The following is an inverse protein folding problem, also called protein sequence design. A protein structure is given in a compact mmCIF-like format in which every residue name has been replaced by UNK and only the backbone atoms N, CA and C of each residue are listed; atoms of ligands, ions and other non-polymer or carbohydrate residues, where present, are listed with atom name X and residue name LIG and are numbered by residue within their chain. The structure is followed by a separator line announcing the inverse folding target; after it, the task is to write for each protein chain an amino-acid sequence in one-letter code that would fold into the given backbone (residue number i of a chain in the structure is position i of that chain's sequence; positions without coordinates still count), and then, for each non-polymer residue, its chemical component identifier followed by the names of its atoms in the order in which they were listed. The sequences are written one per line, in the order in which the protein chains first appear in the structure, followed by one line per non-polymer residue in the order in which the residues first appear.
data_IF_850309069370
#
_entry.id   IF_850309069370
#
_cell.length_a   1.000
_cell.length_b   1.000
_cell.length_c   1.000
_cell.angle_alpha   90.00
_cell.angle_beta   90.00
_cell.angle_gamma   90.00
#
_symmetry.space_group_name_H-M   'P 1'
#
loop_
_entity.id
_entity.type
_entity.pdbx_description
1 polymer ?
#
# COMPACT_ATOMS: atom_id res chain seq x y z
N UNK A 1 11.52 34.38 11.11
CA UNK A 1 13.04 33.54 10.87
C UNK A 1 13.39 33.69 9.22
N UNK A 2 14.66 34.03 9.30
CA UNK A 2 15.02 33.88 8.18
C UNK A 2 14.93 32.69 6.72
N UNK A 3 14.62 33.05 5.79
CA UNK A 3 14.34 32.19 4.84
C UNK A 3 15.72 31.18 4.79
N UNK A 4 15.95 30.17 5.50
CA UNK A 4 17.58 29.17 5.20
C UNK A 4 16.81 28.10 4.36
N UNK A 5 18.00 29.07 2.96
CA UNK A 5 17.89 28.13 1.87
C UNK A 5 18.44 26.68 1.97
N UNK A 6 17.37 26.02 1.90
CA UNK A 6 17.99 24.36 1.37
C UNK A 6 17.78 23.96 0.36
N UNK A 7 18.39 23.35 0.06
CA UNK A 7 18.94 22.56 -1.45
C UNK A 7 17.47 22.13 -2.50
N UNK A 8 17.09 21.43 -1.18
CA UNK A 8 15.75 20.77 -1.13
C UNK A 8 14.69 21.41 -0.25
N UNK A 9 13.35 21.47 -0.27
CA UNK A 9 12.40 21.73 0.86
C UNK A 9 11.74 20.59 1.01
N UNK A 10 11.62 20.51 2.41
CA UNK A 10 10.61 19.32 2.83
C UNK A 10 9.42 19.20 2.33
N UNK A 11 8.98 18.46 1.88
CA UNK A 11 7.46 17.90 1.62
C UNK A 11 6.58 18.99 3.09
N UNK A 12 6.58 18.55 4.05
CA UNK A 12 5.66 18.22 4.97
C UNK A 12 5.78 20.23 5.37
N UNK A 13 7.20 20.54 5.28
CA UNK A 13 6.93 22.32 5.19
C UNK A 13 6.43 22.79 4.23
N UNK A 14 6.27 22.20 3.08
CA UNK A 14 5.12 22.57 2.22
C UNK A 14 3.64 22.44 2.40
N UNK A 15 3.58 21.52 2.98
CA UNK A 15 2.14 20.83 4.11
C UNK A 15 1.30 22.07 4.92
N UNK A 16 2.49 22.44 5.80
CA UNK A 16 2.58 23.03 6.85
C UNK A 16 2.13 24.92 6.17
N UNK A 17 2.47 25.16 5.17
CA UNK A 17 2.12 26.73 4.98
C UNK A 17 0.63 26.87 5.07
N UNK A 18 0.09 28.14 5.11
CA UNK A 18 -1.01 28.41 5.55
C UNK A 18 -2.13 28.12 4.34
N UNK A 19 -1.71 27.91 3.14
CA UNK A 19 -2.96 27.83 1.81
C UNK A 19 -2.67 26.29 1.42
N UNK A 20 -1.42 25.59 2.07
CA UNK A 20 -1.41 24.05 1.79
C UNK A 20 -2.27 23.40 2.60
N UNK A 21 -2.08 23.69 4.19
CA UNK A 21 -2.23 23.36 5.45
C UNK A 21 -3.61 22.70 5.09
N UNK A 22 -4.83 22.66 4.53
CA UNK A 22 -5.99 22.13 4.36
C UNK A 22 -5.96 21.17 3.51
N UNK A 23 -5.59 21.40 2.45
CA UNK A 23 -4.98 20.32 1.16
C UNK A 23 -4.66 19.02 2.29
N UNK A 24 -3.38 19.63 2.79
CA UNK A 24 -3.10 18.07 3.32
C UNK A 24 -3.68 17.55 4.45
N UNK A 25 -4.44 18.55 5.35
CA UNK A 25 -5.66 17.43 5.98
C UNK A 25 -6.44 16.68 5.19
N UNK A 26 -7.39 17.01 4.08
CA UNK A 26 -8.31 16.62 3.55
C UNK A 26 -7.60 15.08 2.84
N UNK A 27 -6.60 15.59 2.33
CA UNK A 27 -5.51 14.02 1.67
C UNK A 27 -5.03 13.01 3.02
N UNK A 28 -5.12 13.68 3.95
CA UNK A 28 -4.54 12.61 5.42
C UNK A 28 -6.09 12.06 5.40
N UNK A 29 -6.81 12.44 5.94
CA UNK A 29 -8.20 11.63 5.79
C UNK A 29 -8.95 11.15 4.79
N UNK A 30 -9.01 11.98 3.72
CA UNK A 30 -9.02 10.78 2.32
C UNK A 30 -8.36 9.50 2.20
N UNK A 31 -7.01 9.54 2.71
CA UNK A 31 -6.13 8.40 2.83
C UNK A 31 -6.61 7.61 3.83
N UNK A 32 -6.84 8.18 5.30
CA UNK A 32 -7.25 7.33 6.46
C UNK A 32 -9.24 6.39 5.67
N UNK A 33 -9.54 7.10 5.37
CA UNK A 33 -10.76 6.55 4.31
C UNK A 33 -10.54 5.50 3.92
N UNK A 34 -10.09 5.63 3.05
CA UNK A 34 -9.53 4.71 1.78
C UNK A 34 -8.94 3.26 2.30
N UNK A 35 -7.94 3.78 2.94
CA UNK A 35 -7.16 2.46 3.84
C UNK A 35 -8.57 1.81 4.76
N UNK A 36 -8.66 2.49 5.00
CA UNK A 36 -9.93 2.04 6.30
C UNK A 36 -11.49 0.83 5.01
N UNK A 37 -11.77 1.96 4.51
CA UNK A 37 -12.22 0.99 3.63
C UNK A 37 -11.62 -0.25 2.93
N UNK A 38 -10.55 -0.14 2.77
CA UNK A 38 -9.78 -1.63 1.54
C UNK A 38 -9.55 -2.59 2.98
N UNK A 39 -9.35 -2.16 4.05
CA UNK A 39 -8.98 -3.53 5.27
C UNK A 39 -10.59 -3.62 5.35
N UNK A 40 -12.02 -3.23 5.58
CA UNK A 40 -13.62 -3.19 5.91
C UNK A 40 -13.75 -4.59 4.38
N UNK A 41 -13.39 -4.20 3.19
CA UNK A 41 -13.25 -4.99 2.16
C UNK A 41 -12.77 -5.83 1.87
N UNK A 42 -11.68 -6.20 2.39
CA UNK A 42 -10.66 -7.36 2.40
C UNK A 42 -11.71 -8.46 3.90
N UNK A 43 -11.95 -7.38 4.92
CA UNK A 43 -12.72 -8.43 5.71
C UNK A 43 -14.25 -9.09 5.43
N UNK A 44 -14.73 -8.11 4.80
CA UNK A 44 -16.17 -8.64 4.20
C UNK A 44 -15.93 -9.41 3.02
N UNK A 45 -14.84 -9.37 2.20
CA UNK A 45 -14.66 -10.71 1.44
C UNK A 45 -14.70 -11.89 1.95
N UNK A 46 -13.97 -12.32 2.67
CA UNK A 46 -13.58 -12.82 4.42
C UNK A 46 -14.78 -13.88 4.69
N UNK A 47 -15.57 -12.75 5.18
CA UNK A 47 -16.94 -13.25 5.78
C UNK A 47 -18.19 -13.61 4.66
N UNK A 48 -18.43 -13.32 3.47
CA UNK A 48 -18.47 -14.22 2.91
C UNK A 48 -18.36 -15.10 1.93
N UNK A 49 -17.32 -15.73 2.55
CA UNK A 49 -16.97 -17.08 2.36
C UNK A 49 -15.95 -17.24 0.38
N UNK A 50 -15.67 -15.93 0.64
CA UNK A 50 -14.81 -16.25 -0.75
C UNK A 50 -13.05 -15.88 -0.65
N UNK A 51 -12.97 -15.89 0.50
CA UNK A 51 -11.60 -15.88 1.21
C UNK A 51 -11.67 -17.03 1.98
N UNK A 52 -10.76 -18.13 2.55
CA UNK A 52 -10.11 -18.99 3.78
C UNK A 52 -10.54 -18.29 4.81
N UNK A 53 -11.78 -18.76 5.48
CA UNK A 53 -12.15 -18.89 6.72
C UNK A 53 -11.42 -19.00 7.68
N UNK A 54 -11.06 -17.71 8.45
CA UNK A 54 -10.62 -17.93 10.18
C UNK A 54 -11.06 -19.11 10.77
N UNK A 55 -10.34 -20.87 10.67
CA UNK A 55 -10.71 -21.77 11.66
C UNK A 55 -10.01 -21.60 12.84
N UNK A 56 -8.71 -21.16 12.89
CA UNK A 56 -8.16 -21.35 14.50
C UNK A 56 -8.19 -20.11 14.82
N UNK A 57 -7.92 -20.14 16.53
CA UNK A 57 -7.84 -19.16 17.60
C UNK A 57 -7.14 -18.29 16.66
N UNK A 58 -5.60 -18.48 16.75
CA UNK A 58 -4.50 -17.89 16.40
C UNK A 58 -4.61 -16.86 15.33
N UNK A 59 -5.16 -17.39 14.52
CA UNK A 59 -5.58 -16.28 13.45
C UNK A 59 -6.35 -15.01 13.43
N UNK A 60 -7.42 -15.43 14.55
CA UNK A 60 -8.61 -14.30 15.18
C UNK A 60 -7.49 -13.69 15.82
N UNK A 61 -6.58 -13.71 16.92
CA UNK A 61 -5.55 -13.21 17.47
C UNK A 61 -5.29 -12.15 16.54
N UNK A 62 -4.22 -12.39 15.75
CA UNK A 62 -3.32 -11.93 14.25
C UNK A 62 -4.62 -11.25 14.02
N UNK A 63 -5.30 -11.20 13.56
CA UNK A 63 -6.06 -10.12 12.77
C UNK A 63 -6.71 -9.29 13.31
N UNK A 64 -6.95 -9.66 14.90
CA UNK A 64 -7.29 -8.68 15.71
C UNK A 64 -6.42 -7.51 15.75
N UNK A 65 -5.28 -7.83 15.90
CA UNK A 65 -4.06 -7.23 15.71
C UNK A 65 -3.51 -6.34 14.79
N UNK A 66 -3.96 -6.92 13.78
CA UNK A 66 -3.63 -5.93 12.25
C UNK A 66 -4.39 -4.74 12.47
N UNK A 67 -5.92 -5.30 12.69
CA UNK A 67 -6.78 -4.13 12.71
C UNK A 67 -6.62 -3.00 13.91
N UNK A 68 -6.34 -3.71 15.10
CA UNK A 68 -5.76 -2.58 16.41
C UNK A 68 -4.71 -1.78 16.06
N UNK A 69 -3.76 -2.34 15.18
CA UNK A 69 -1.82 -1.72 14.62
C UNK A 69 -2.69 -0.99 13.43
N UNK A 70 -3.69 -1.07 12.66
CA UNK A 70 -4.00 -0.27 11.95
C UNK A 70 -4.82 1.31 12.13
N UNK A 71 -5.83 0.87 12.98
CA UNK A 71 -6.38 2.13 13.85
C UNK A 71 -4.69 3.01 14.73
N UNK A 72 -4.15 2.24 15.27
CA UNK A 72 -2.96 3.48 15.63
C UNK A 72 -2.77 3.95 14.65
N UNK A 73 -2.37 3.53 13.21
CA UNK A 73 -1.61 3.63 12.28
C UNK A 73 -2.21 5.36 11.63
N UNK A 74 -3.45 4.94 11.04
CA UNK A 74 -4.78 5.81 11.13
C UNK A 74 -4.96 6.80 11.94
N UNK A 75 -4.90 6.83 13.33
CA UNK A 75 -4.76 8.07 14.50
C UNK A 75 -3.42 8.82 14.24
N UNK A 76 -2.21 8.50 14.22
CA UNK A 76 -1.00 8.24 13.38
C UNK A 76 -1.23 9.66 12.24
N UNK A 77 -1.90 9.31 10.95
CA UNK A 77 -1.80 10.22 9.58
C UNK A 77 -2.89 11.23 10.21
N UNK A 78 -4.18 10.80 10.96
CA UNK A 78 -4.81 12.25 11.13
C UNK A 78 -4.06 13.51 12.40
N UNK A 79 -3.26 12.69 13.44
CA UNK A 79 -2.83 13.47 14.04
C UNK A 79 -1.70 14.34 13.15
N UNK A 80 -0.92 13.74 12.50
CA UNK A 80 0.29 14.44 12.03
C UNK A 80 0.02 15.84 10.80
N UNK A 81 -1.48 15.23 10.52
CA UNK A 81 -1.88 16.54 9.74
C UNK A 81 -2.64 17.59 10.17
N UNK A 82 -2.84 17.71 11.83
CA UNK A 82 -3.05 18.59 12.58
C UNK A 82 -1.98 19.24 13.35
N UNK A 83 -1.25 18.19 13.89
CA UNK A 83 0.23 18.97 14.18
C UNK A 83 0.98 19.45 13.39
N UNK A 84 0.86 20.52 12.86
CA UNK A 84 2.27 21.22 12.08
C UNK A 84 3.36 20.99 12.01
N UNK A 85 4.39 20.62 11.47
CA UNK A 85 6.05 21.15 11.67
C UNK A 85 6.27 22.36 11.82
N UNK A 86 5.48 23.37 11.67
CA UNK A 86 5.68 24.75 11.58
C UNK A 86 5.84 24.93 13.21
N UNK A 87 5.18 24.62 13.94
CA UNK A 87 5.18 24.45 15.51
C UNK A 87 5.15 23.54 16.43
N UNK A 88 4.58 22.05 16.04
CA UNK A 88 5.52 21.37 17.22
C UNK A 88 6.28 19.98 15.94
N UNK A 89 7.33 20.67 15.58
CA UNK A 89 8.38 19.64 14.60
C UNK A 89 8.28 18.08 15.56
N UNK A 90 8.53 18.31 17.13
CA UNK A 90 8.68 17.11 17.86
C UNK A 90 7.64 15.87 17.49
N UNK A 91 6.73 17.08 17.83
CA UNK A 91 5.00 15.86 17.89
C UNK A 91 4.93 15.49 16.34
N UNK A 92 5.13 16.35 15.11
CA UNK A 92 4.90 15.72 13.82
C UNK A 92 6.11 14.51 13.49
N UNK A 93 7.41 14.69 13.87
CA UNK A 93 7.98 13.44 13.93
C UNK A 93 7.67 12.12 14.19
N UNK A 94 7.15 12.53 16.02
CA UNK A 94 6.67 11.09 16.36
C UNK A 94 5.67 10.52 16.15
N UNK A 95 4.48 11.05 15.45
CA UNK A 95 3.08 11.07 14.66
C UNK A 95 3.93 9.90 13.43
N UNK A 96 4.62 10.85 12.49
CA UNK A 96 5.17 10.10 11.29
C UNK A 96 5.29 8.90 11.72
N UNK A 97 5.96 8.45 12.93
CA UNK A 97 6.44 7.13 12.96
C UNK A 97 5.26 6.34 13.78
N UNK A 98 4.34 6.72 14.22
CA UNK A 98 3.17 6.05 14.67
C UNK A 98 2.35 5.40 13.18
N UNK A 99 2.00 6.55 12.24
CA UNK A 99 1.29 6.04 10.87
C UNK A 99 2.45 5.17 10.37
N UNK A 100 3.54 5.44 10.33
CA UNK A 100 4.67 4.26 9.57
C UNK A 100 4.37 2.81 10.24
N UNK A 101 4.90 2.83 11.56
CA UNK A 101 5.01 2.06 12.63
C UNK A 101 3.80 1.17 12.36
N UNK A 102 2.55 1.91 12.52
CA UNK A 102 0.98 1.27 13.14
C UNK A 102 0.93 -0.23 11.40
N UNK A 103 0.97 1.27 10.20
CA UNK A 103 0.73 0.53 8.73
C UNK A 103 1.73 -0.96 8.55
N UNK A 104 2.82 -0.98 9.01
CA UNK A 104 4.01 -1.49 8.93
C UNK A 104 3.40 -2.63 9.96
N UNK A 105 3.48 -2.81 11.60
CA UNK A 105 2.89 -3.90 12.35
C UNK A 105 1.61 -4.62 11.47
N UNK A 106 0.80 -3.74 11.16
CA UNK A 106 -0.72 -4.53 10.36
C UNK A 106 -0.24 -4.94 9.15
N UNK A 107 0.22 -4.49 8.58
CA UNK A 107 0.49 -5.04 7.46
C UNK A 107 1.18 -6.62 7.11
N UNK A 108 2.78 -6.78 8.54
CA UNK A 108 3.14 -8.06 8.75
C UNK A 108 2.23 -9.01 9.34
N UNK A 109 1.11 -8.42 9.97
CA UNK A 109 0.43 -9.49 10.77
C UNK A 109 -0.75 -9.85 9.53
N UNK A 110 -1.28 -9.08 8.80
CA UNK A 110 -1.94 -9.41 7.37
C UNK A 110 -1.26 -10.50 6.91
N UNK A 111 0.11 -10.29 6.08
CA UNK A 111 0.86 -11.10 5.72
C UNK A 111 1.11 -12.67 6.16
N UNK A 112 1.29 -12.47 7.40
CA UNK A 112 1.31 -13.64 8.47
C UNK A 112 0.41 -14.29 8.38
N UNK A 113 -0.99 -13.67 8.31
CA UNK A 113 -2.41 -14.83 8.38
C UNK A 113 -2.89 -14.80 7.15
N UNK A 114 -2.23 -14.55 6.13
CA UNK A 114 -2.22 -14.57 4.63
C UNK A 114 -1.72 -16.21 4.34
N UNK A 115 -0.05 -16.05 4.43
CA UNK A 115 0.89 -17.02 4.25
C UNK A 115 0.11 -18.04 5.17
N UNK A 116 -0.47 -18.32 6.40
CA UNK A 116 -0.43 -19.96 7.03
C UNK A 116 -1.77 -19.96 6.76
N UNK A 117 -3.39 -19.27 5.91
CA UNK A 117 -3.69 -19.96 4.94
C UNK A 117 -3.58 -20.29 3.68
N UNK A 118 -2.77 -19.51 2.92
CA UNK A 118 -2.31 -19.87 1.74
C UNK A 118 -1.10 -21.15 1.44
N UNK A 119 -0.84 -21.84 2.39
CA UNK A 119 -0.20 -23.25 2.67
C UNK A 119 -1.42 -23.94 2.91
N UNK A 120 -2.20 -23.92 2.96
CA UNK A 120 -3.71 -24.99 3.10
C UNK A 120 -4.40 -25.02 2.24
N UNK A 121 -4.55 -24.01 0.98
CA UNK A 121 -5.38 -23.75 -0.18
C UNK A 121 -4.91 -23.16 -1.04
N UNK A 122 -3.25 -23.56 -1.87
CA UNK A 122 -2.32 -23.55 -2.54
C UNK A 122 -3.33 -23.23 -4.43
N UNK A 123 -3.87 -23.92 -4.51
CA UNK A 123 -4.35 -23.87 -6.21
C UNK A 123 -5.22 -22.93 -6.48
N UNK A 124 -6.19 -22.24 -5.54
CA UNK A 124 -7.46 -21.43 -6.19
C UNK A 124 -7.04 -19.84 -5.98
N UNK A 125 -6.01 -19.38 -5.42
CA UNK A 125 -5.87 -17.91 -4.94
C UNK A 125 -4.77 -16.72 -5.29
N UNK A 126 -3.85 -17.95 -6.25
CA UNK A 126 -2.55 -16.83 -6.55
C UNK A 126 -2.70 -15.53 -6.89
N UNK A 127 -3.65 -14.72 -7.30
CA UNK A 127 -3.62 -13.56 -7.80
C UNK A 127 -3.96 -12.06 -6.22
N UNK A 128 -4.76 -13.29 -5.26
CA UNK A 128 -4.55 -12.76 -4.09
C UNK A 128 -3.37 -12.53 -3.17
N UNK A 129 -2.52 -13.56 -3.66
CA UNK A 129 -1.19 -13.79 -2.60
C UNK A 129 -0.12 -12.88 -3.59
N UNK A 130 0.02 -12.61 -4.84
CA UNK A 130 0.42 -11.95 -5.33
C UNK A 130 0.50 -9.96 -4.99
N UNK A 131 -0.70 -9.37 -5.10
CA UNK A 131 -1.64 -8.67 -4.01
C UNK A 131 -1.11 -7.97 -2.74
N UNK A 132 -0.79 -9.03 -2.15
CA UNK A 132 -0.55 -9.19 -0.84
C UNK A 132 0.53 -9.00 -0.27
N UNK A 133 1.59 -9.67 -1.62
CA UNK A 133 3.02 -9.64 -1.63
C UNK A 133 3.62 -8.29 -1.40
N UNK A 134 3.40 -7.50 -3.03
CA UNK A 134 3.43 -6.14 -3.65
C UNK A 134 3.50 -5.41 -2.32
N UNK A 135 2.36 -5.32 -1.63
CA UNK A 135 1.86 -4.46 -0.01
C UNK A 135 2.93 -4.80 0.75
N UNK A 136 3.10 -6.41 0.93
CA UNK A 136 4.42 -5.71 2.27
C UNK A 136 5.34 -5.38 1.50
N UNK A 137 6.10 -5.73 0.35
CA UNK A 137 7.32 -4.65 -0.61
C UNK A 137 7.24 -3.44 -0.19
N UNK A 138 5.56 -2.96 -0.71
CA UNK A 138 6.23 -1.89 -0.80
C UNK A 138 5.85 -0.89 1.07
N UNK A 139 5.59 -1.69 1.52
CA UNK A 139 5.25 -1.58 3.36
C UNK A 139 6.89 -1.41 3.91
N UNK A 140 7.60 -2.57 3.02
CA UNK A 140 9.09 -2.85 3.65
C UNK A 140 9.78 -1.50 3.51
N UNK A 141 10.01 -1.23 1.89
CA UNK A 141 10.23 -0.05 1.80
C UNK A 141 10.18 1.04 2.29
N UNK A 142 8.99 1.30 3.05
CA UNK A 142 8.66 2.57 3.87
C UNK A 142 9.34 2.70 4.93
N UNK A 143 9.43 1.30 5.42
CA UNK A 143 10.05 0.83 6.95
C UNK A 143 11.50 1.34 6.80
N UNK A 144 12.22 0.83 5.34
CA UNK A 144 13.88 0.87 4.91
C UNK A 144 14.08 2.79 5.41
N UNK A 145 13.12 3.42 4.53
CA UNK A 145 13.10 4.38 4.32
C UNK A 145 12.88 5.25 5.86
N UNK A 146 11.50 5.19 6.41
CA UNK A 146 11.66 5.63 7.44
C UNK A 146 13.08 5.92 8.68
N UNK A 147 13.44 4.19 8.89
CA UNK A 147 14.43 3.93 9.44
C UNK A 147 15.98 5.14 8.83
N UNK A 148 15.87 5.28 7.75
CA UNK A 148 17.50 6.24 7.05
C UNK A 148 16.82 7.29 7.36
N UNK A 149 15.61 7.86 7.32
CA UNK A 149 15.02 9.46 7.60
C UNK A 149 15.31 9.68 9.12
N UNK A 150 15.45 8.79 10.10
CA UNK A 150 15.60 8.57 11.51
C UNK A 150 17.06 8.92 11.70
N UNK A 151 17.77 8.22 11.10
CA UNK A 151 19.45 8.30 11.05
C UNK A 151 19.66 9.52 10.52
N UNK A 152 19.39 10.09 10.13
CA UNK A 152 19.78 11.38 8.79
C UNK A 152 18.66 12.38 9.96
N UNK A 153 17.51 12.54 10.54
CA UNK A 153 17.48 13.39 11.22
C UNK A 153 18.65 13.36 12.77
N UNK A 154 18.58 12.58 12.75
CA UNK A 154 20.21 12.46 14.19
C UNK A 154 21.50 13.04 13.82
N UNK A 155 21.44 13.12 12.62
CA UNK A 155 22.72 13.21 11.93
C UNK A 155 22.30 14.71 11.57
N UNK A 156 21.62 15.65 11.83
CA UNK A 156 21.07 17.13 11.63
C UNK A 156 21.28 17.04 9.92
N UNK A 157 21.37 16.57 9.08
CA UNK A 157 21.64 16.62 7.59
C UNK A 157 19.97 16.75 6.77
N UNK A 158 20.10 17.93 6.70
CA UNK A 158 18.27 18.38 6.26
C UNK A 158 18.07 18.31 4.76
N UNK A 159 18.99 18.49 3.45
CA UNK A 159 19.00 18.27 2.40
C UNK A 159 18.69 16.79 2.03
N UNK A 160 19.38 15.56 2.84
CA UNK A 160 19.08 14.39 2.60
C UNK A 160 17.71 14.20 3.38
N UNK A 161 17.12 14.30 4.57
CA UNK A 161 16.34 14.43 5.09
C UNK A 161 15.19 14.57 4.22
N UNK A 162 15.00 16.04 3.49
CA UNK A 162 14.21 16.50 2.22
C UNK A 162 13.97 15.58 1.48
N UNK A 163 15.11 14.45 1.08
CA UNK A 163 14.82 14.01 -0.02
C UNK A 163 14.69 12.23 -0.10
N UNK A 164 14.56 12.18 1.50
CA UNK A 164 13.90 10.69 2.14
C UNK A 164 12.47 11.28 2.18
N UNK A 165 11.72 11.92 2.74
CA UNK A 165 10.79 12.55 2.83
C UNK A 165 9.81 12.80 1.90
N UNK A 166 10.19 13.27 0.48
CA UNK A 166 10.03 13.05 -0.67
C UNK A 166 9.72 11.59 -1.40
N UNK A 167 11.19 11.01 -1.07
CA UNK A 167 10.72 9.50 -1.08
C UNK A 167 9.72 8.23 -0.83
N UNK A 168 9.73 9.04 0.53
CA UNK A 168 8.49 8.18 1.26
C UNK A 168 6.92 8.69 1.10
N UNK A 169 6.65 9.56 0.79
CA UNK A 169 5.62 10.41 0.24
C UNK A 169 5.35 9.91 -0.85
N UNK A 170 6.10 9.92 -1.97
CA UNK A 170 5.93 8.79 -3.76
C UNK A 170 5.50 7.23 -3.44
N UNK A 171 6.18 6.72 -2.41
CA UNK A 171 6.34 5.66 -2.46
C UNK A 171 5.08 4.93 -1.50
N UNK A 172 4.47 6.10 -0.52
CA UNK A 172 3.17 5.70 0.00
C UNK A 172 2.04 6.17 -1.09
N UNK A 173 2.26 7.09 -1.58
CA UNK A 173 0.87 7.38 -2.52
C UNK A 173 0.98 5.97 -3.56
N UNK A 174 1.96 5.49 -4.01
CA UNK A 174 2.04 4.22 -5.03
C UNK A 174 1.68 3.08 -4.33
N UNK A 175 1.87 2.97 -2.98
CA UNK A 175 0.93 1.88 -1.41
C UNK A 175 -0.43 2.26 -1.98
N UNK A 176 -1.14 3.16 -1.72
CA UNK A 176 -2.55 3.48 -1.68
C UNK A 176 -3.40 3.39 -3.03
N UNK A 177 -2.46 3.74 -4.28
CA UNK A 177 -2.92 3.07 -5.48
C UNK A 177 -2.49 1.51 -5.86
N UNK A 178 -2.12 1.27 -5.47
CA UNK A 178 -2.19 -0.81 -4.60
C UNK A 178 -3.24 -1.24 -4.29
N UNK A 179 -3.62 -0.66 -3.26
CA UNK A 179 -4.78 -0.97 -2.43
C UNK A 179 -6.04 -0.66 -3.44
N UNK A 180 -6.03 0.44 -4.47
CA UNK A 180 -7.40 1.30 -4.85
C UNK A 180 -7.11 -0.07 -6.41
N UNK A 181 -6.21 -0.19 -6.80
CA UNK A 181 -6.09 -0.97 -7.66
C UNK A 181 -6.72 -2.40 -7.55
N UNK A 182 -6.40 -3.07 -6.46
CA UNK A 182 -7.28 -4.20 -6.01
C UNK A 182 -8.53 -4.17 -5.95
N UNK A 183 -8.89 -3.25 -5.50
CA UNK A 183 -10.48 -2.98 -5.04
C UNK A 183 -11.59 -2.18 -6.02
N UNK A 184 -10.44 -2.02 -6.98
CA UNK A 184 -11.74 -1.42 -8.13
C UNK A 184 -12.27 -2.94 -8.71
N UNK A 185 -12.01 -3.86 -9.49
CA UNK A 185 -12.49 -4.84 -9.69
C UNK A 185 -14.04 -5.47 -8.63
N UNK A 186 -13.71 -5.10 -7.36
CA UNK A 186 -14.69 -5.26 -6.43
C UNK A 186 -15.58 -4.60 -6.03
N UNK A 187 -15.25 -2.93 -6.80
CA UNK A 187 -16.35 -2.35 -6.72
C UNK A 187 -17.41 -2.30 -7.62
N UNK A 188 -17.01 -2.97 -8.68
CA UNK A 188 -17.73 -3.41 -10.40
C UNK A 188 -18.32 -4.72 -9.90
N UNK A 189 -19.54 -4.87 -9.36
CA UNK A 189 -20.86 -5.57 -9.52
C UNK A 189 -20.88 -6.24 -10.52
N UNK A 190 -20.02 -7.52 -10.74
CA UNK A 190 -20.05 -8.59 -11.68
C UNK A 190 -21.24 -9.59 -11.26
N UNK A 191 -22.25 -10.12 -12.14
CA UNK A 191 -22.58 -11.29 -11.42
C UNK A 191 -21.91 -12.63 -10.75
N UNK A 192 -22.59 -13.35 -9.90
CA UNK A 192 -22.23 -13.95 -9.22
C UNK A 192 -20.83 -15.14 -9.61
N UNK A 193 -21.21 -15.52 -11.21
CA UNK A 193 -20.22 -16.75 -11.69
C UNK A 193 -18.86 -16.12 -12.02
N UNK A 194 -18.71 -15.01 -11.62
CA UNK A 194 -17.25 -14.15 -13.05
C UNK A 194 -16.63 -13.38 -11.50
N UNK A 195 -16.58 -13.52 -10.86
CA UNK A 195 -15.90 -12.80 -9.88
C UNK A 195 -14.28 -12.57 -9.32
N UNK A 196 -13.39 -13.77 -9.76
CA UNK A 196 -12.14 -13.81 -9.49
C UNK A 196 -11.84 -14.88 -10.59
N UNK A 197 -10.82 -14.28 -11.60
CA UNK A 197 -10.31 -15.14 -12.48
C UNK A 197 -10.16 -14.79 -13.63
N UNK A 198 -10.85 -13.74 -14.29
CA UNK A 198 -10.81 -13.18 -15.66
C UNK A 198 -9.72 -11.67 -15.87
N UNK A 199 -8.45 -11.18 -14.85
CA UNK A 199 -7.51 -10.25 -15.29
C UNK A 199 -6.19 -11.36 -15.92
N UNK A 200 -6.36 -12.57 -15.19
CA UNK A 200 -5.00 -13.45 -15.47
C UNK A 200 -5.83 -14.31 -17.15
N UNK A 201 -6.55 -14.62 -16.71
CA UNK A 201 -7.63 -15.47 -18.33
C UNK A 201 -7.42 -14.06 -19.71
N UNK A 202 -7.67 -12.96 -19.32
CA UNK A 202 -7.88 -11.83 -20.30
C UNK A 202 -6.34 -11.67 -20.08
N UNK A 203 -5.51 -11.21 -19.63
CA UNK A 203 -3.78 -11.09 -20.37
C UNK A 203 -3.18 -12.55 -20.34
N UNK A 204 -3.42 -13.56 -20.15
CA UNK A 204 -2.97 -14.65 -20.60
C UNK A 204 -3.60 -15.22 -22.16
N UNK A 205 -5.11 -15.04 -22.22
CA UNK A 205 -5.42 -15.28 -23.61
C UNK A 205 -4.95 -14.30 -24.49
N UNK A 206 -5.19 -12.79 -23.55
CA UNK A 206 -4.26 -11.78 -25.16
C UNK A 206 -2.59 -12.35 -24.93
N UNK A 207 -1.93 -12.88 -24.25
CA UNK A 207 -0.63 -13.25 -24.69
C UNK A 207 -0.31 -14.49 -25.13
N UNK A 208 -1.28 -15.10 -25.05
CA UNK A 208 -1.62 -17.04 -25.67
C UNK A 208 -1.57 -16.26 -27.56
N UNK A 209 -2.78 -15.47 -27.29
CA UNK A 209 -3.39 -15.11 -28.57
C UNK A 209 -2.03 -14.72 -29.43
N UNK A 210 -1.49 -13.57 -28.77
CA UNK A 210 -0.03 -12.76 -29.38
C UNK A 210 0.58 -14.00 -29.63
N UNK A 211 1.21 -14.78 -28.66
CA UNK A 211 1.82 -15.89 -28.84
C UNK A 211 1.34 -16.94 -30.42
N UNK A 212 0.60 -17.37 -30.26
CA UNK A 212 -0.20 -17.71 -31.37
C UNK A 212 0.36 -17.60 -32.77
N UNK A 213 -0.26 -16.00 -32.90
CA UNK A 213 -0.39 -15.02 -34.14
C UNK A 213 1.56 -15.12 -34.58
N UNK A 214 2.02 -15.00 -33.15
CA UNK A 214 3.86 -14.73 -33.57
C UNK A 214 4.14 -16.14 -34.38
N UNK A 215 3.78 -17.55 -33.79
CA UNK A 215 4.14 -18.87 -33.95
C UNK A 215 3.61 -18.78 -35.74
N UNK A 216 2.40 -18.56 -35.79
CA UNK A 216 1.77 -18.78 -37.21
C UNK A 216 2.38 -17.91 -38.54
N UNK A 217 3.16 -17.32 -38.35
CA UNK A 217 3.83 -16.33 -39.41
C UNK A 217 5.24 -16.22 -39.64
N UNK A 218 5.77 -17.66 -38.95
CA UNK A 218 7.09 -17.74 -39.51
C UNK A 218 7.62 -18.80 -40.00
N UNK A 219 6.81 -19.79 -41.09
CA UNK A 219 7.69 -20.80 -41.84
C UNK A 219 6.96 -20.83 -43.25
N UNK A 220 7.31 -19.79 -44.08
CA UNK A 220 6.94 -20.66 -45.76
C UNK A 220 8.23 -19.53 -46.18
N UNK A 221 9.27 -20.34 -46.53
CA UNK A 221 10.66 -19.69 -47.09
C UNK A 221 10.08 -21.06 -48.15
N UNK A 222 9.37 -20.65 -49.15
CA UNK A 222 10.06 -20.45 -50.76
C UNK A 222 10.96 -21.54 -51.60
N UNK A 223 10.07 -22.00 -51.95
CA UNK A 223 10.56 -23.04 -53.62
C UNK A 223 11.44 -21.80 -54.13
N UNK A 224 12.56 -22.52 -54.99
CA UNK A 224 11.94 -22.83 -56.50
C UNK A 224 13.25 -23.66 -56.34
N UNK A 225 13.04 -24.84 -57.61
CA UNK A 225 12.81 -24.98 -59.18
C UNK A 225 14.39 -24.41 -59.65
#
# INVERSE_FOLDING_TARGET
MAPQFHRVPYVSDIGATKEMQPMFIIGCVLTTFLLAGCFIAERALRHKGRLARNTDTTEKVVAYLSIVSAVIGSMGLIFLSIFDVCRYKKVHNTMVGFFIGGYAVSAVFQFWEHYRMGCKYRDTHANLVISAYTKLVFIGIEGVLGIAYWYVFMAQNWDAGAAIEWAVSYVFCFYILSYLFDFLPALTTKKKDCRFGAYVEDCMAQVNMCRERVSVQEVRGVAPG
#
